data_IF_549740645921
#
_entry.id   IF_549740645921
#
_cell.length_a   1.000
_cell.length_b   1.000
_cell.length_c   1.000
_cell.angle_alpha   90.00
_cell.angle_beta   90.00
_cell.angle_gamma   90.00
#
_symmetry.space_group_name_H-M   'P 1'
#
loop_
_entity.id
_entity.type
_entity.pdbx_description
1 polymer ?
#
# COMPACT_ATOMS: atom_id res chain seq x y z
N UNK A 1 -18.85 7.90 -1.94
CA UNK A 1 -17.97 8.02 -0.90
C UNK A 1 -17.35 9.29 -0.82
N UNK A 2 -16.84 9.24 0.30
CA UNK A 2 -15.73 10.42 0.53
C UNK A 2 -14.47 10.09 0.39
N UNK A 3 -13.66 10.90 0.17
CA UNK A 3 -12.23 10.85 -0.25
C UNK A 3 -11.52 10.14 0.89
N UNK A 4 -11.06 9.09 1.22
CA UNK A 4 -10.45 9.08 2.28
C UNK A 4 -9.04 9.61 2.71
N UNK A 5 -8.62 10.02 3.94
CA UNK A 5 -7.73 10.99 4.48
C UNK A 5 -6.24 10.92 4.13
N UNK A 6 -6.05 9.60 3.33
CA UNK A 6 -4.61 9.21 2.79
C UNK A 6 -4.99 9.71 1.35
N UNK A 7 -5.54 10.53 1.09
CA UNK A 7 -5.81 11.55 -0.18
C UNK A 7 -6.84 12.88 -0.22
N UNK A 8 -5.68 13.51 -0.96
CA UNK A 8 -6.09 15.12 -0.35
C UNK A 8 -6.39 15.49 -1.68
N UNK A 9 -6.92 16.88 -1.69
CA UNK A 9 -7.68 17.63 -2.96
C UNK A 9 -6.77 18.48 -3.19
N UNK A 10 -5.82 18.45 -4.01
CA UNK A 10 -4.66 19.98 -4.33
C UNK A 10 -5.33 20.15 -6.10
N UNK A 11 -5.57 21.21 -6.19
CA UNK A 11 -5.60 21.81 -7.41
C UNK A 11 -6.44 20.88 -8.85
N UNK A 12 -7.71 20.74 -7.90
CA UNK A 12 -8.60 20.08 -8.82
C UNK A 12 -8.32 18.43 -8.60
N UNK A 13 -7.09 17.64 -8.39
CA UNK A 13 -6.84 16.64 -8.45
C UNK A 13 -6.66 16.12 -6.92
N UNK A 14 -6.58 14.61 -6.94
CA UNK A 14 -6.67 13.99 -6.03
C UNK A 14 -4.80 13.15 -5.72
N UNK A 15 -4.49 13.47 -4.95
CA UNK A 15 -3.07 13.48 -4.55
C UNK A 15 -3.03 12.43 -3.11
N UNK A 16 -2.52 11.01 -3.70
CA UNK A 16 -1.93 10.47 -2.56
C UNK A 16 -1.03 11.17 -1.74
N UNK A 17 -1.06 11.29 -0.27
CA UNK A 17 0.12 11.76 0.45
C UNK A 17 0.74 10.55 1.39
N UNK A 18 2.40 10.29 0.85
CA UNK A 18 2.74 8.82 1.24
C UNK A 18 3.06 9.33 3.02
N UNK A 19 2.71 8.65 4.11
CA UNK A 19 2.73 8.60 5.10
C UNK A 19 4.30 8.27 5.64
N UNK A 20 5.18 7.69 4.74
CA UNK A 20 6.07 7.23 5.01
C UNK A 20 7.22 7.33 4.02
N UNK A 21 7.43 8.70 3.07
CA UNK A 21 8.27 8.93 2.20
C UNK A 21 10.00 8.81 2.65
N UNK A 22 9.94 8.60 4.39
CA UNK A 22 11.17 8.14 4.48
C UNK A 22 12.00 6.62 3.93
N UNK A 23 11.02 5.90 3.88
CA UNK A 23 11.07 4.35 3.39
C UNK A 23 11.13 4.08 2.28
N UNK A 24 10.77 4.88 0.65
CA UNK A 24 10.34 4.67 -0.45
C UNK A 24 10.85 5.48 -0.86
N UNK A 25 11.35 5.35 -2.51
CA UNK A 25 11.34 6.20 -3.46
C UNK A 25 9.91 6.94 -4.03
N UNK A 26 10.15 8.00 -4.72
CA UNK A 26 8.81 8.02 -5.42
C UNK A 26 8.49 7.38 -6.46
N UNK A 27 8.69 6.69 -6.92
CA UNK A 27 8.23 5.23 -7.91
C UNK A 27 7.58 4.39 -7.42
N UNK A 28 7.93 4.07 -5.83
CA UNK A 28 7.24 2.87 -4.99
C UNK A 28 6.23 3.75 -4.15
N UNK A 29 6.28 5.18 -4.05
CA UNK A 29 5.11 5.51 -3.08
C UNK A 29 3.98 5.78 -4.31
N UNK A 30 4.48 6.10 -5.25
CA UNK A 30 3.53 6.86 -6.31
C UNK A 30 2.27 4.83 -6.71
N UNK A 31 3.35 3.66 -6.72
CA UNK A 31 2.72 2.48 -7.17
C UNK A 31 1.58 2.24 -5.73
N UNK A 32 2.25 2.06 -4.55
CA UNK A 32 1.42 2.20 -3.32
C UNK A 32 0.14 3.32 -3.62
N UNK A 33 0.05 4.20 -4.00
CA UNK A 33 -0.92 5.19 -3.82
C UNK A 33 -1.60 5.07 -5.00
N UNK A 34 -1.49 4.09 -6.34
CA UNK A 34 -2.15 3.51 -6.83
C UNK A 34 -2.96 1.79 -6.47
N UNK A 35 -2.12 1.40 -5.59
CA UNK A 35 -2.47 0.71 -4.90
C UNK A 35 -4.24 0.74 -4.08
N UNK A 36 -3.68 2.02 -3.39
CA UNK A 36 -4.84 2.36 -1.71
C UNK A 36 -6.10 2.76 -2.73
N UNK A 37 -5.38 3.21 -4.12
CA UNK A 37 -6.80 4.49 -5.22
C UNK A 37 -7.81 2.91 -5.46
N UNK A 38 -7.05 1.92 -6.25
CA UNK A 38 -8.00 0.65 -6.06
C UNK A 38 -8.36 -0.08 -5.66
N UNK A 39 -7.86 -0.35 -4.54
CA UNK A 39 -8.24 -1.10 -3.27
C UNK A 39 -9.56 -0.14 -3.14
N UNK A 40 -9.69 0.96 -2.45
CA UNK A 40 -10.63 1.99 -1.86
C UNK A 40 -11.85 1.89 -3.17
N UNK A 41 -11.66 1.41 -4.44
CA UNK A 41 -13.27 1.20 -5.44
C UNK A 41 -13.60 -0.03 -5.29
N UNK A 42 -12.52 -1.38 -4.67
CA UNK A 42 -13.24 -2.93 -4.38
C UNK A 42 -13.52 -3.22 -3.21
N UNK A 43 -12.96 -2.51 -2.37
CA UNK A 43 -13.26 -2.33 -0.81
C UNK A 43 -12.51 -1.40 -0.01
N UNK A 44 -13.29 -0.43 0.57
CA UNK A 44 -12.77 0.34 1.74
C UNK A 44 -11.73 -0.21 2.88
N UNK A 45 -12.21 -1.27 3.38
CA UNK A 45 -11.63 -1.67 4.45
C UNK A 45 -10.34 -2.32 4.02
N UNK A 46 -10.33 -2.90 3.12
CA UNK A 46 -8.85 -3.50 2.65
C UNK A 46 -7.84 -2.02 1.85
N UNK A 47 -8.07 -1.09 1.51
CA UNK A 47 -7.57 -0.24 1.49
C UNK A 47 -7.45 0.62 2.86
N UNK A 48 -8.17 0.23 4.06
CA UNK A 48 -7.63 1.06 5.29
C UNK A 48 -6.77 0.53 5.94
N UNK A 49 -6.60 -0.76 6.00
CA UNK A 49 -5.89 -2.05 6.00
C UNK A 49 -4.45 -2.05 5.55
N UNK A 50 -4.08 -1.82 4.10
CA UNK A 50 -2.93 -1.15 3.27
C UNK A 50 -2.47 0.00 3.64
N UNK A 51 -3.10 1.33 4.64
CA UNK A 51 -2.66 2.04 4.45
C UNK A 51 -2.25 1.88 5.92
N UNK A 52 -2.77 1.40 6.91
CA UNK A 52 -2.42 0.87 7.97
C UNK A 52 -0.87 0.19 7.76
N UNK A 53 -0.78 -0.83 7.11
CA UNK A 53 0.53 -1.27 7.16
C UNK A 53 1.56 -0.31 6.11
N UNK A 54 1.10 0.28 5.63
CA UNK A 54 1.70 1.42 4.87
C UNK A 54 2.29 2.22 6.22
N UNK A 55 1.70 2.94 7.23
CA UNK A 55 2.24 3.82 8.18
C UNK A 55 3.14 2.88 8.79
N UNK A 56 3.07 1.82 9.37
CA UNK A 56 3.88 1.13 9.48
C UNK A 56 5.37 0.88 9.20
N UNK A 57 5.33 0.99 8.12
CA UNK A 57 6.59 0.70 6.91
C UNK A 57 6.78 -0.40 6.17
N UNK A 58 5.38 -0.80 5.74
CA UNK A 58 5.45 -1.78 4.99
C UNK A 58 5.58 -1.11 3.32
N UNK A 59 6.36 -1.35 2.42
CA UNK A 59 6.45 -0.77 0.88
C UNK A 59 5.86 -2.03 -0.19
N UNK A 60 6.36 -1.66 -1.41
CA UNK A 60 5.83 -2.66 -2.48
C UNK A 60 7.13 -2.80 -2.96
N UNK A 61 7.41 -4.27 -2.81
CA UNK A 61 9.20 -4.68 -3.91
C UNK A 61 8.45 -4.85 -4.90
N UNK A 62 9.13 -4.76 -6.14
CA UNK A 62 8.69 -5.04 -7.55
C UNK A 62 9.66 -5.25 -8.32
N UNK A 63 10.67 -6.57 -8.03
CA UNK A 63 11.83 -7.13 -8.45
C UNK A 63 11.08 -7.84 -9.86
N UNK A 64 10.71 -8.98 -9.34
CA UNK A 64 9.78 -10.03 -10.60
C UNK A 64 8.04 -10.29 -10.39
N UNK A 65 8.05 -10.02 -9.04
CA UNK A 65 6.49 -9.39 -8.74
C UNK A 65 5.76 -8.44 -7.98
N UNK A 66 5.11 -8.06 -7.67
CA UNK A 66 4.62 -6.83 -7.09
C UNK A 66 3.81 -8.13 -5.74
N UNK A 67 5.23 -7.20 -4.50
CA UNK A 67 4.50 -7.87 -3.22
C UNK A 67 5.00 -7.22 -1.76
N UNK A 68 4.11 -6.66 -0.75
CA UNK A 68 4.31 -6.31 0.09
C UNK A 68 5.25 -6.72 1.08
N UNK A 69 5.95 -6.00 1.14
CA UNK A 69 7.82 -5.97 2.04
C UNK A 69 7.59 -4.96 3.24
N UNK A 70 7.65 -6.06 4.14
CA UNK A 70 8.15 -5.22 5.56
C UNK A 70 9.60 -4.60 5.39
N UNK A 71 9.48 -3.01 6.09
CA UNK A 71 10.83 -2.70 6.43
C UNK A 71 10.56 -3.27 7.91
N UNK A 72 12.04 -4.04 8.38
CA UNK A 72 12.48 -4.66 9.97
C UNK A 72 12.86 -3.31 10.42
N UNK A 73 12.44 -2.84 11.22
CA UNK A 73 13.07 -1.96 12.14
C UNK A 73 12.48 -1.23 13.33
N UNK A 74 13.29 -0.87 14.55
CA UNK A 74 12.53 -0.96 15.63
C UNK A 74 12.65 0.91 16.04
N UNK A 75 13.29 1.20 14.97
CA UNK A 75 13.07 2.83 14.88
C UNK A 75 12.26 3.28 13.68
N UNK A 76 12.46 2.72 12.33
CA UNK A 76 11.60 3.21 11.47
C UNK A 76 10.65 2.24 10.61
N UNK A 77 10.75 1.19 11.02
CA UNK A 77 9.35 0.07 10.79
C UNK A 77 8.62 -0.38 11.46
N UNK A 78 8.43 -1.77 10.86
CA UNK A 78 7.92 -3.05 11.95
C UNK A 78 9.03 -3.62 12.84
N UNK A 79 8.24 -3.45 13.95
CA UNK A 79 9.62 -4.40 15.28
C UNK A 79 10.27 -5.58 14.98
N UNK A 80 9.63 -6.41 14.23
CA UNK A 80 9.85 -7.90 13.88
C UNK A 80 9.07 -8.14 12.38
N UNK A 81 9.35 -9.16 11.99
CA UNK A 81 8.73 -9.97 10.88
C UNK A 81 7.35 -10.53 11.75
N UNK A 82 7.64 -11.11 12.54
CA UNK A 82 6.40 -11.68 13.26
C UNK A 82 5.16 -10.80 13.84
N UNK A 83 5.38 -9.68 14.00
CA UNK A 83 4.55 -8.77 14.38
C UNK A 83 4.17 -8.34 12.37
N UNK A 84 4.75 -8.23 11.43
CA UNK A 84 4.17 -7.74 10.86
C UNK A 84 3.03 -9.01 10.11
N UNK A 85 3.46 -9.94 10.38
CA UNK A 85 2.72 -11.22 9.99
C UNK A 85 1.72 -11.72 10.67
N UNK A 86 1.52 -10.73 12.13
CA UNK A 86 -0.05 -10.97 12.96
C UNK A 86 -0.36 -9.83 12.07
N UNK A 87 -0.56 -8.73 11.79
CA UNK A 87 -1.58 -7.91 10.51
C UNK A 87 -1.65 -7.98 9.69
N UNK A 88 -0.68 -9.28 9.02
CA UNK A 88 -0.52 -9.19 7.27
C UNK A 88 -1.94 -10.42 7.74
N UNK A 89 -2.01 -11.15 8.72
CA UNK A 89 -3.13 -12.18 8.82
C UNK A 89 -4.63 -11.49 8.15
N UNK A 90 -4.57 -9.81 8.69
CA UNK A 90 -6.04 -9.04 8.42
C UNK A 90 -5.97 -9.08 6.85
N UNK A 91 -5.48 -9.49 6.03
CA UNK A 91 -5.52 -9.10 4.83
C UNK A 91 -6.02 -10.42 4.27
N UNK A 92 -6.06 -11.65 4.77
CA UNK A 92 -6.50 -12.84 4.60
C UNK A 92 -7.50 -12.88 3.46
N UNK A 93 -8.60 -12.37 4.46
CA UNK A 93 -9.96 -12.40 3.65
C UNK A 93 -10.52 -11.55 2.46
N UNK A 94 -9.17 -11.06 2.06
CA UNK A 94 -9.17 -10.20 1.10
C UNK A 94 -8.00 -10.58 -0.15
N UNK A 95 -7.47 -11.55 -0.12
CA UNK A 95 -6.27 -12.48 -0.64
C UNK A 95 -6.29 -12.20 -1.92
N UNK A 96 -8.00 -12.73 -2.65
CA UNK A 96 -7.92 -12.79 -4.17
C UNK A 96 -8.47 -11.39 -4.88
N UNK A 97 -8.40 -10.00 -3.81
CA UNK A 97 -8.44 -9.27 -4.20
C UNK A 97 -6.94 -8.25 -4.54
N UNK A 98 -6.71 -8.85 -3.70
CA UNK A 98 -5.05 -8.42 -3.62
C UNK A 98 -4.04 -8.86 -4.58
N UNK A 99 -4.43 -10.04 -4.89
CA UNK A 99 -3.78 -10.63 -6.21
C UNK A 99 -4.26 -10.16 -7.22
N UNK A 100 -5.62 -9.95 -7.80
CA UNK A 100 -6.11 -9.47 -8.69
C UNK A 100 -5.63 -7.58 -8.78
N UNK A 101 -5.40 -6.80 -8.03
CA UNK A 101 -4.78 -5.86 -7.90
C UNK A 101 -3.56 -5.84 -8.21
N UNK A 102 -3.04 -6.51 -7.70
CA UNK A 102 -1.08 -6.33 -7.92
C UNK A 102 -0.86 -6.86 -9.40
N UNK A 103 -2.02 -7.53 -10.50
CA UNK A 103 -1.86 -7.81 -11.62
C UNK A 103 -2.33 -6.57 -12.60
N UNK A 104 -3.16 -5.96 -11.61
CA UNK A 104 -3.54 -4.51 -12.62
C UNK A 104 -2.44 -3.43 -12.18
N UNK A 105 -1.70 -3.13 -11.09
CA UNK A 105 -0.36 -3.04 -10.71
C UNK A 105 0.93 -3.02 -11.97
N UNK A 106 1.23 -4.07 -11.65
CA UNK A 106 1.84 -4.55 -13.10
C UNK A 106 1.77 -4.33 -14.46
N UNK A 107 0.51 -3.98 -14.83
CA UNK A 107 0.22 -3.29 -15.92
C UNK A 107 -0.12 -1.83 -16.51
N UNK A 108 0.25 -1.52 -15.21
CA UNK A 108 0.85 -0.01 -15.22
C UNK A 108 2.63 0.11 -15.28
N UNK A 109 3.31 -0.70 -15.25
CA UNK A 109 4.67 -0.68 -14.94
C UNK A 109 4.98 -0.96 -16.46
N UNK A 110 4.31 -1.35 -17.44
CA UNK A 110 5.17 -1.99 -18.59
C UNK A 110 4.40 -0.80 -19.61
N UNK A 111 3.95 0.26 -19.16
CA UNK A 111 3.28 1.00 -20.08
C UNK A 111 4.04 2.88 -19.88
#
# INVERSE_FOLDING_TARGET
MKTPDFFVKKDGKTKFVDPRPDLSNPKESRLFGILLAKAWEKSPELAVLLHGLRCQGTILAADSNIKLQPVISLSAGWPSAEDYNKEKKRLMPFLETIKSLFKELRGCLDG
#
